data_IF_641844063806
#
_entry.id   IF_641844063806
#
_cell.length_a   1.000
_cell.length_b   1.000
_cell.length_c   1.000
_cell.angle_alpha   90.00
_cell.angle_beta   90.00
_cell.angle_gamma   90.00
#
_symmetry.space_group_name_H-M   'P 1'
#
loop_
_entity.id
_entity.type
_entity.pdbx_description
1 polymer ?
#
# COMPACT_ATOMS: atom_id res chain seq x y z
N UNK A 1 -55.74 11.52 -11.54
CA UNK A 1 -55.42 10.15 -11.14
C UNK A 1 -54.99 9.72 -9.91
N UNK A 2 -55.21 8.21 -9.13
CA UNK A 2 -54.43 7.93 -8.59
C UNK A 2 -53.96 6.26 -8.49
N UNK A 3 -52.32 5.73 -8.04
CA UNK A 3 -51.53 4.95 -8.00
C UNK A 3 -51.26 4.50 -6.89
N UNK A 4 -50.92 3.41 -6.61
CA UNK A 4 -50.26 2.61 -5.80
C UNK A 4 -48.58 1.98 -6.01
N UNK A 5 -48.12 1.99 -5.22
CA UNK A 5 -46.70 1.03 -5.29
C UNK A 5 -47.04 -0.24 -6.01
N UNK A 6 -46.35 -0.71 -6.79
CA UNK A 6 -46.18 -2.02 -7.35
C UNK A 6 -47.71 -1.46 -8.28
N UNK A 7 -48.13 -0.82 -8.82
CA UNK A 7 -48.71 -0.58 -10.24
C UNK A 7 -47.54 -0.94 -11.42
N UNK A 8 -48.26 -1.06 -12.28
CA UNK A 8 -48.04 -0.99 -13.67
C UNK A 8 -49.05 -0.27 -14.10
N UNK A 9 -48.21 1.16 -15.13
CA UNK A 9 -48.75 1.94 -15.79
C UNK A 9 -48.35 1.60 -17.38
N UNK A 10 -48.96 2.07 -18.66
CA UNK A 10 -48.81 2.75 -19.76
C UNK A 10 -48.47 3.92 -20.04
N UNK A 11 -47.30 4.42 -20.67
CA UNK A 11 -47.48 5.74 -20.75
C UNK A 11 -46.20 6.35 -21.73
N UNK A 12 -47.22 6.90 -22.86
CA UNK A 12 -46.40 6.68 -23.97
C UNK A 12 -46.40 5.26 -24.87
N UNK A 13 -46.69 4.14 -24.42
CA UNK A 13 -46.60 3.04 -24.60
C UNK A 13 -45.46 2.38 -24.06
N UNK A 14 -45.16 2.85 -23.08
CA UNK A 14 -43.84 2.40 -22.19
C UNK A 14 -44.33 1.82 -21.23
N UNK A 15 -44.30 0.50 -20.61
CA UNK A 15 -44.32 0.36 -18.92
C UNK A 15 -43.69 0.42 -18.02
N UNK A 16 -44.26 1.12 -17.01
CA UNK A 16 -43.39 1.21 -15.58
C UNK A 16 -43.88 0.85 -14.60
N UNK A 17 -42.71 0.14 -13.65
CA UNK A 17 -43.78 0.09 -11.94
C UNK A 17 -43.65 1.21 -11.03
N UNK A 18 -44.55 1.43 -10.69
CA UNK A 18 -44.81 2.62 -9.68
C UNK A 18 -43.84 1.79 -8.37
N UNK A 19 -42.76 3.14 -8.02
CA UNK A 19 -41.66 2.32 -6.58
C UNK A 19 -42.24 2.69 -5.60
N UNK A 20 -42.97 4.40 -5.48
CA UNK A 20 -43.37 5.09 -4.72
C UNK A 20 -43.79 6.43 -5.58
N UNK A 21 -43.81 7.04 -4.23
CA UNK A 21 -44.88 8.52 -4.75
C UNK A 21 -45.32 9.66 -3.57
N UNK A 22 -44.85 11.31 -4.10
CA UNK A 22 -44.80 11.83 -3.14
C UNK A 22 -46.67 12.88 -4.01
N UNK A 23 -46.97 13.63 -2.68
CA UNK A 23 -47.91 14.59 -3.02
C UNK A 23 -47.70 15.61 -2.40
N UNK A 24 -47.70 16.78 -3.23
CA UNK A 24 -47.50 18.05 -3.26
C UNK A 24 -48.37 19.24 -2.68
N UNK A 25 -47.99 19.98 -2.62
CA UNK A 25 -49.32 21.63 -2.31
C UNK A 25 -48.34 22.82 -2.55
N UNK A 26 -48.94 23.41 -3.48
CA UNK A 26 -48.69 24.85 -3.26
C UNK A 26 -49.07 25.47 -2.24
N UNK A 27 -47.97 26.01 -1.50
CA UNK A 27 -48.48 26.78 -0.35
C UNK A 27 -49.00 28.39 -1.18
N UNK A 28 -48.89 28.90 -2.14
CA UNK A 28 -49.33 30.03 -2.69
C UNK A 28 -51.27 30.03 -2.68
N UNK A 29 -51.43 28.98 -3.22
CA UNK A 29 -53.35 28.67 -3.79
C UNK A 29 -53.93 27.10 -3.17
N UNK A 30 -52.72 26.79 -2.74
CA UNK A 30 -53.39 25.29 -1.85
C UNK A 30 -53.90 24.13 -2.90
N UNK A 31 -53.19 24.06 -3.62
CA UNK A 31 -53.43 22.91 -5.17
C UNK A 31 -52.65 22.20 -5.03
N UNK A 32 -52.90 20.76 -5.03
CA UNK A 32 -51.83 19.46 -5.00
C UNK A 32 -51.80 19.23 -6.16
N UNK A 33 -50.47 18.08 -6.51
CA UNK A 33 -50.45 17.74 -7.71
C UNK A 33 -49.55 16.22 -7.09
N UNK A 34 -49.77 15.20 -7.11
CA UNK A 34 -49.08 13.95 -7.44
C UNK A 34 -48.10 13.45 -8.31
N UNK A 35 -46.89 13.18 -7.54
CA UNK A 35 -45.34 12.74 -8.06
C UNK A 35 -45.61 10.89 -8.35
N UNK A 36 -45.25 10.45 -9.13
CA UNK A 36 -44.92 8.91 -8.98
C UNK A 36 -43.23 8.66 -9.47
N UNK A 37 -42.60 8.31 -8.95
CA UNK A 37 -41.65 7.50 -9.16
C UNK A 37 -41.77 6.38 -9.94
N UNK A 38 -41.33 5.70 -10.93
CA UNK A 38 -41.57 4.52 -12.11
C UNK A 38 -39.55 3.78 -12.07
N UNK A 39 -40.15 2.90 -12.47
CA UNK A 39 -39.16 2.25 -13.21
C UNK A 39 -39.32 1.23 -14.50
N UNK A 40 -38.58 1.46 -15.66
CA UNK A 40 -39.26 0.64 -16.98
C UNK A 40 -39.17 -0.98 -16.46
N UNK A 41 -40.08 -1.54 -16.57
CA UNK A 41 -40.06 -3.07 -16.49
C UNK A 41 -39.50 -4.07 -17.30
N UNK A 42 -38.79 -3.22 -18.64
CA UNK A 42 -37.75 -3.56 -19.25
C UNK A 42 -37.02 -2.77 -19.08
N UNK A 43 -35.88 -3.12 -18.26
CA UNK A 43 -34.48 -1.86 -18.03
C UNK A 43 -34.23 -1.47 -16.72
N UNK A 44 -34.00 -0.49 -16.38
CA UNK A 44 -33.79 0.26 -15.20
C UNK A 44 -33.25 1.64 -15.26
N UNK A 45 -34.37 2.47 -16.29
CA UNK A 45 -33.88 3.79 -16.46
C UNK A 45 -35.63 4.29 -14.91
N UNK A 46 -35.47 5.29 -15.16
CA UNK A 46 -36.41 5.89 -13.55
C UNK A 46 -36.80 6.79 -14.60
N UNK A 47 -37.81 7.14 -14.47
CA UNK A 47 -38.63 8.75 -14.16
C UNK A 47 -39.55 9.22 -13.25
N UNK A 48 -39.78 10.00 -13.18
CA UNK A 48 -41.43 9.83 -12.54
C UNK A 48 -42.28 11.06 -13.83
N UNK A 49 -43.55 10.96 -13.34
CA UNK A 49 -44.72 10.59 -13.49
C UNK A 49 -45.26 12.27 -12.77
N UNK A 50 -45.66 13.31 -13.22
CA UNK A 50 -46.61 14.57 -12.67
C UNK A 50 -47.81 14.21 -13.05
N UNK A 51 -48.51 14.44 -12.50
CA UNK A 51 -50.39 14.34 -12.49
C UNK A 51 -50.90 15.44 -11.35
N UNK A 52 -51.09 16.87 -12.06
CA UNK A 52 -52.35 17.56 -11.86
C UNK A 52 -53.39 18.00 -12.45
N UNK A 53 -54.35 17.26 -11.63
CA UNK A 53 -55.74 16.75 -12.07
C UNK A 53 -56.33 18.37 -11.81
N UNK A 54 -55.72 19.05 -11.40
CA UNK A 54 -56.39 20.58 -10.72
C UNK A 54 -56.56 21.26 -12.51
N UNK A 55 -55.17 21.47 -12.96
CA UNK A 55 -55.11 22.30 -13.89
C UNK A 55 -55.01 21.65 -15.35
N UNK A 56 -55.21 20.09 -14.88
CA UNK A 56 -55.21 19.28 -16.10
C UNK A 56 -53.53 18.67 -16.85
N UNK A 57 -52.59 18.70 -16.47
CA UNK A 57 -50.90 18.62 -16.89
C UNK A 57 -50.30 17.47 -15.82
N UNK A 58 -50.07 16.95 -17.09
CA UNK A 58 -49.12 15.71 -16.87
C UNK A 58 -47.98 15.57 -17.87
N UNK A 59 -47.02 15.26 -16.88
CA UNK A 59 -45.55 15.15 -17.65
C UNK A 59 -44.70 13.76 -17.13
N UNK A 60 -43.54 13.35 -17.74
CA UNK A 60 -42.85 12.36 -17.60
C UNK A 60 -41.89 13.20 -17.93
N UNK A 61 -40.57 12.82 -16.64
CA UNK A 61 -39.49 13.43 -16.41
C UNK A 61 -38.25 12.46 -16.26
N UNK A 62 -37.32 12.79 -15.83
CA UNK A 62 -36.11 12.64 -15.23
C UNK A 62 -35.03 13.03 -15.14
N UNK A 63 -34.37 12.64 -13.93
CA UNK A 63 -33.37 13.64 -12.95
C UNK A 63 -32.17 13.54 -13.69
N UNK A 64 -31.93 14.44 -14.04
CA UNK A 64 -30.66 14.95 -14.79
C UNK A 64 -29.27 15.29 -13.92
N UNK A 65 -29.29 15.08 -12.39
CA UNK A 65 -28.47 15.31 -11.91
C UNK A 65 -28.22 16.70 -10.86
N UNK A 66 -27.08 17.48 -10.26
CA UNK A 66 -27.10 18.43 -9.23
C UNK A 66 -27.19 19.47 -10.21
N UNK A 67 -26.47 19.06 -11.52
CA UNK A 67 -25.99 20.62 -12.49
C UNK A 67 -27.56 21.46 -13.41
N UNK A 68 -28.01 22.72 -13.13
CA UNK A 68 -28.49 23.15 -14.15
C UNK A 68 -28.36 22.83 -15.59
N UNK A 69 -29.61 21.58 -16.29
CA UNK A 69 -28.98 22.07 -17.68
C UNK A 69 -29.41 23.26 -18.23
N UNK A 70 -29.08 23.50 -19.83
CA UNK A 70 -29.13 24.73 -20.78
C UNK A 70 -30.76 25.27 -20.86
N UNK A 71 -30.99 26.37 -20.07
CA UNK A 71 -32.01 27.15 -20.30
C UNK A 71 -32.39 28.14 -21.58
N UNK A 72 -31.17 27.82 -22.64
CA UNK A 72 -31.57 28.28 -23.93
C UNK A 72 -32.36 28.03 -24.65
N UNK A 73 -33.22 28.62 -24.90
CA UNK A 73 -34.48 28.40 -26.06
C UNK A 73 -35.86 27.83 -24.60
N UNK A 74 -35.66 28.09 -23.44
CA UNK A 74 -36.49 27.43 -22.52
C UNK A 74 -36.91 29.31 -21.92
N UNK A 75 -38.15 29.06 -21.35
CA UNK A 75 -38.96 30.16 -20.68
C UNK A 75 -39.60 29.73 -19.12
N UNK A 76 -39.69 30.35 -18.51
CA UNK A 76 -40.73 29.59 -16.54
C UNK A 76 -42.06 30.26 -17.37
N UNK A 77 -42.49 28.73 -16.99
CA UNK A 77 -43.53 28.98 -17.00
C UNK A 77 -44.54 28.70 -15.68
N UNK A 78 -44.25 27.79 -14.35
CA UNK A 78 -44.32 27.82 -13.37
C UNK A 78 -43.71 28.23 -12.37
N UNK A 79 -43.63 28.51 -10.78
CA UNK A 79 -42.69 28.68 -9.35
C UNK A 79 -43.34 28.76 -8.75
N UNK A 80 -43.15 28.32 -7.68
CA UNK A 80 -44.28 27.91 -6.61
C UNK A 80 -43.21 27.99 -4.82
N UNK A 81 -43.92 27.42 -3.73
CA UNK A 81 -43.62 26.89 -3.03
C UNK A 81 -44.13 25.79 -2.50
N UNK A 82 -43.57 24.65 -2.60
CA UNK A 82 -43.99 23.26 -2.57
C UNK A 82 -43.84 22.67 -0.93
N UNK A 83 -44.64 22.19 -0.57
CA UNK A 83 -44.92 20.97 0.69
C UNK A 83 -44.97 19.81 0.40
N UNK A 84 -44.27 18.85 1.37
CA UNK A 84 -44.79 17.44 0.59
C UNK A 84 -45.55 17.33 1.93
N UNK A 85 -46.91 16.94 1.53
CA UNK A 85 -48.20 16.28 2.42
C UNK A 85 -48.59 14.80 2.83
N UNK A 86 -47.98 14.30 1.62
CA UNK A 86 -47.83 12.53 1.72
C UNK A 86 -46.64 12.09 0.95
N UNK A 87 -46.00 11.20 1.33
CA UNK A 87 -45.22 10.36 0.98
C UNK A 87 -45.14 9.00 1.05
N UNK A 88 -44.98 7.70 0.22
CA UNK A 88 -45.01 6.55 0.05
C UNK A 88 -44.22 5.82 -0.90
N UNK A 89 -43.60 4.96 -0.15
CA UNK A 89 -42.30 3.81 -1.28
C UNK A 89 -41.25 3.91 -0.91
N UNK A 90 -40.80 3.89 -2.24
CA UNK A 90 -39.61 4.02 -2.54
C UNK A 90 -39.08 5.78 -3.03
N UNK A 91 -39.21 6.72 -2.02
CA UNK A 91 -39.19 8.28 -2.18
C UNK A 91 -37.56 8.55 -1.02
N UNK A 92 -37.44 9.62 -1.40
CA UNK A 92 -36.17 10.05 -0.08
C UNK A 92 -37.05 11.69 0.25
N UNK A 93 -37.97 11.33 0.09
CA UNK A 93 -38.78 12.74 1.18
C UNK A 93 -40.12 12.28 2.09
N UNK A 94 -39.99 12.68 3.68
CA UNK A 94 -41.58 12.78 4.44
C UNK A 94 -42.19 14.19 4.16
N UNK A 95 -43.78 14.24 4.99
CA UNK A 95 -44.34 15.29 5.06
C UNK A 95 -43.83 16.17 5.91
N UNK A 96 -43.89 17.14 5.12
CA UNK A 96 -43.41 18.41 5.98
C UNK A 96 -42.12 18.93 5.71
N UNK A 97 -41.65 18.15 4.51
CA UNK A 97 -40.39 18.62 3.66
C UNK A 97 -40.57 19.50 2.89
N UNK A 98 -40.09 20.68 2.29
CA UNK A 98 -40.44 21.74 1.32
C UNK A 98 -39.14 22.28 0.10
N UNK A 99 -39.76 22.79 -0.34
CA UNK A 99 -38.83 22.96 -1.79
C UNK A 99 -39.49 24.47 -2.40
N UNK A 100 -38.49 25.15 -3.47
CA UNK A 100 -38.96 26.19 -4.18
C UNK A 100 -38.94 25.40 -5.39
N UNK A 101 -39.92 25.69 -6.41
CA UNK A 101 -39.82 24.64 -7.34
C UNK A 101 -40.11 25.72 -8.89
N UNK A 102 -39.17 25.65 -10.00
CA UNK A 102 -39.47 26.43 -10.83
C UNK A 102 -39.41 25.36 -11.88
N UNK A 103 -40.37 25.10 -12.83
CA UNK A 103 -41.26 25.22 -14.15
C UNK A 103 -40.57 26.05 -15.69
N UNK A 104 -40.12 25.34 -16.88
CA UNK A 104 -39.65 25.85 -17.75
C UNK A 104 -40.01 24.89 -19.08
N UNK A 105 -40.64 25.44 -20.23
CA UNK A 105 -40.73 25.24 -21.22
C UNK A 105 -40.02 25.80 -22.17
N UNK A 106 -39.93 24.95 -23.78
CA UNK A 106 -39.33 25.35 -24.97
C UNK A 106 -40.25 25.78 -25.34
N UNK A 107 -40.00 26.71 -26.59
CA UNK A 107 -40.83 27.27 -27.41
C UNK A 107 -41.86 26.23 -28.41
N UNK A 108 -41.72 25.06 -27.78
CA UNK A 108 -42.57 23.87 -28.57
C UNK A 108 -43.97 23.84 -27.50
N UNK A 109 -43.52 23.93 -26.71
CA UNK A 109 -44.51 23.97 -25.53
C UNK A 109 -44.69 22.03 -24.94
N UNK A 110 -43.40 21.59 -25.28
CA UNK A 110 -43.69 19.86 -25.43
C UNK A 110 -42.37 19.62 -24.62
N UNK A 111 -40.89 20.53 -23.92
CA UNK A 111 -40.14 19.90 -23.35
C UNK A 111 -40.19 20.56 -22.19
N UNK A 112 -40.22 19.79 -21.48
CA UNK A 112 -40.07 20.94 -19.42
C UNK A 112 -38.85 20.30 -18.99
N UNK A 113 -38.24 21.35 -18.18
CA UNK A 113 -37.32 21.55 -17.44
C UNK A 113 -37.78 21.59 -15.76
N UNK A 114 -37.89 21.02 -14.83
CA UNK A 114 -38.14 21.43 -13.35
C UNK A 114 -36.85 21.23 -12.74
N UNK A 115 -37.20 22.47 -11.73
CA UNK A 115 -35.62 22.74 -10.85
C UNK A 115 -36.59 22.75 -9.49
N UNK A 116 -35.66 21.92 -8.68
CA UNK A 116 -36.52 22.14 -7.27
C UNK A 116 -35.43 22.70 -6.43
N UNK A 117 -34.97 23.69 -5.51
CA UNK A 117 -34.55 23.80 -4.47
C UNK A 117 -35.02 23.38 -3.04
N UNK A 118 -34.19 22.19 -2.84
CA UNK A 118 -33.98 21.98 -1.39
C UNK A 118 -32.94 22.74 -0.59
N UNK A 119 -33.46 22.07 0.78
CA UNK A 119 -32.45 22.52 2.07
C UNK A 119 -30.90 22.25 1.52
N UNK A 120 -30.78 20.97 0.84
CA UNK A 120 -29.61 20.20 0.54
C UNK A 120 -28.67 20.44 -0.26
N UNK A 121 -29.69 20.60 -1.54
CA UNK A 121 -28.98 20.91 -3.22
C UNK A 121 -30.05 21.53 -3.54
N UNK A 122 -30.00 21.67 -4.97
CA UNK A 122 -31.04 21.75 -6.14
C UNK A 122 -30.70 20.42 -6.96
N UNK A 123 -32.06 20.32 -7.23
CA UNK A 123 -32.41 18.56 -8.49
C UNK A 123 -32.92 19.34 -9.65
N UNK A 124 -32.52 18.92 -10.85
CA UNK A 124 -32.88 19.06 -11.90
C UNK A 124 -33.38 17.96 -12.63
N UNK A 125 -34.66 18.10 -13.25
CA UNK A 125 -35.39 16.74 -13.99
C UNK A 125 -35.63 17.49 -15.63
N UNK A 126 -35.54 16.94 -16.59
CA UNK A 126 -35.97 17.07 -17.79
C UNK A 126 -36.88 16.52 -18.42
N UNK A 127 -37.91 16.55 -18.92
CA UNK A 127 -38.75 15.88 -19.60
C UNK A 127 -39.42 16.28 -20.82
N UNK A 128 -41.42 15.69 -20.75
CA UNK A 128 -41.95 16.26 -21.53
C UNK A 128 -43.51 16.10 -21.28
N UNK A 129 -44.28 17.05 -21.56
CA UNK A 129 -45.84 16.42 -21.35
C UNK A 129 -46.66 15.64 -22.20
N UNK A 130 -47.19 14.61 -21.30
CA UNK A 130 -48.24 13.75 -21.72
C UNK A 130 -49.47 13.85 -21.45
N UNK A 131 -50.21 13.77 -22.53
CA UNK A 131 -52.04 13.51 -22.61
C UNK A 131 -52.63 12.35 -21.79
N UNK A 132 -53.50 13.29 -20.56
CA UNK A 132 -54.22 11.75 -19.91
C UNK A 132 -54.97 10.99 -20.51
N UNK A 133 -55.16 10.41 -21.84
CA UNK A 133 -55.07 9.07 -22.44
C UNK A 133 -54.20 8.39 -23.09
N UNK A 134 -53.16 8.87 -23.01
CA UNK A 134 -51.66 8.33 -22.73
C UNK A 134 -51.48 7.36 -21.45
N UNK A 135 -52.15 7.54 -20.33
CA UNK A 135 -51.90 7.05 -19.04
C UNK A 135 -52.33 6.24 -18.50
N UNK A 136 -52.10 4.98 -18.72
CA UNK A 136 -53.10 3.62 -18.71
C UNK A 136 -52.71 2.95 -17.26
N UNK A 137 -53.19 2.74 -16.43
CA UNK A 137 -53.33 1.45 -15.65
C UNK A 137 -53.28 -0.49 -16.36
N UNK A 138 -52.23 -1.01 -16.43
CA UNK A 138 -52.17 -2.27 -16.58
C UNK A 138 -52.95 -3.32 -15.84
N UNK A 139 -51.83 -3.19 -14.51
CA UNK A 139 -51.72 -4.53 -13.58
C UNK A 139 -50.96 -4.02 -12.44
N UNK A 140 -51.84 -4.72 -11.33
CA UNK A 140 -50.59 -4.61 -10.19
C UNK A 140 -49.34 -5.73 -9.98
N UNK A 141 -48.10 -5.41 -10.32
CA UNK A 141 -46.88 -6.74 -10.64
C UNK A 141 -45.70 -6.51 -8.92
N UNK A 142 -46.29 -7.32 -8.31
CA UNK A 142 -45.30 -7.29 -7.26
C UNK A 142 -43.89 -7.88 -7.98
N UNK A 143 -43.89 -8.77 -8.61
CA UNK A 143 -42.76 -8.87 -9.59
C UNK A 143 -41.73 -8.36 -9.84
N UNK A 144 -42.28 -7.68 -10.73
CA UNK A 144 -42.16 -6.61 -11.77
C UNK A 144 -41.49 -5.55 -10.30
N UNK A 145 -42.15 -4.85 -9.17
CA UNK A 145 -41.58 -4.35 -8.03
C UNK A 145 -40.35 -4.69 -7.47
N UNK A 146 -40.23 -6.15 -7.10
CA UNK A 146 -39.58 -6.63 -6.38
C UNK A 146 -38.41 -6.83 -7.16
N UNK A 147 -38.21 -7.30 -8.21
CA UNK A 147 -37.00 -6.91 -9.26
C UNK A 147 -36.47 -5.50 -9.58
N UNK A 148 -37.16 -4.45 -9.16
CA UNK A 148 -36.77 -2.88 -9.38
C UNK A 148 -36.22 -2.68 -8.21
N UNK A 149 -36.76 -3.11 -6.99
CA UNK A 149 -35.69 -2.79 -5.86
C UNK A 149 -34.71 -3.47 -5.69
N UNK A 150 -34.62 -5.20 -6.00
CA UNK A 150 -33.36 -6.14 -6.12
C UNK A 150 -32.37 -4.99 -6.89
N UNK A 151 -32.51 -4.62 -7.88
CA UNK A 151 -31.59 -3.69 -8.44
C UNK A 151 -30.85 -2.49 -8.02
N UNK A 152 -32.15 -1.83 -7.45
CA UNK A 152 -31.53 -0.51 -6.41
C UNK A 152 -30.37 -1.09 -5.45
N UNK A 153 -30.72 -2.20 -4.80
CA UNK A 153 -30.38 -2.64 -3.53
C UNK A 153 -28.87 -2.73 -4.09
N UNK A 154 -28.62 -3.34 -5.24
CA UNK A 154 -27.73 -4.00 -6.31
C UNK A 154 -26.56 -3.21 -6.42
N UNK A 155 -27.33 -1.76 -6.67
CA UNK A 155 -26.12 -0.60 -6.99
C UNK A 155 -25.86 -0.02 -5.74
N UNK A 156 -26.74 0.39 -4.56
CA UNK A 156 -26.17 0.61 -3.85
C UNK A 156 -24.89 -0.44 -3.15
N UNK A 157 -25.15 -1.58 -2.85
CA UNK A 157 -24.06 -2.76 -2.07
C UNK A 157 -22.61 -1.98 -3.36
N UNK A 158 -22.75 -1.99 -4.31
CA UNK A 158 -21.33 -1.93 -5.47
C UNK A 158 -20.88 -0.88 -5.19
N UNK A 159 -21.57 0.48 -4.92
CA UNK A 159 -21.29 1.87 -4.74
C UNK A 159 -20.74 1.84 -2.93
N UNK A 160 -21.32 1.29 -2.14
CA UNK A 160 -20.46 0.77 -0.89
C UNK A 160 -18.77 0.48 -1.22
N UNK A 161 -19.09 -1.04 -1.99
CA UNK A 161 -17.99 -1.70 -1.99
C UNK A 161 -17.00 -0.66 -2.57
N UNK A 162 -17.03 -0.11 -3.50
CA UNK A 162 -16.40 0.38 -4.28
C UNK A 162 -15.81 1.89 -3.27
N UNK A 163 -16.57 2.20 -2.35
CA UNK A 163 -16.41 3.21 -1.41
C UNK A 163 -15.29 3.00 -0.41
N UNK A 164 -15.24 2.15 -0.21
CA UNK A 164 -14.67 0.72 0.98
C UNK A 164 -13.41 0.71 0.37
N UNK A 165 -13.24 0.59 -0.89
CA UNK A 165 -12.20 -0.29 -1.85
C UNK A 165 -11.08 1.03 -1.60
N UNK A 166 -12.08 2.17 -1.75
CA UNK A 166 -10.49 3.48 -1.93
C UNK A 166 -9.93 3.84 -0.28
N UNK A 167 -11.18 3.52 0.15
CA UNK A 167 -10.76 3.79 1.81
C UNK A 167 -9.59 3.04 2.58
N UNK A 168 -9.47 1.27 1.87
CA UNK A 168 -8.81 0.39 2.90
C UNK A 168 -7.85 0.42 2.09
N UNK A 169 -7.40 0.31 0.41
CA UNK A 169 -6.12 -0.36 -0.41
C UNK A 169 -5.23 0.69 -0.05
N UNK A 170 -5.24 2.39 0.46
CA UNK A 170 -4.03 3.02 0.38
C UNK A 170 -3.67 2.45 2.28
N UNK A 171 -4.56 1.93 3.26
CA UNK A 171 -4.22 1.55 4.75
C UNK A 171 -3.43 -0.10 4.47
N UNK A 172 -3.94 -1.01 3.34
CA UNK A 172 -3.07 -1.69 3.14
C UNK A 172 -1.93 -1.99 2.77
N UNK A 173 -1.88 -0.70 2.14
CA UNK A 173 0.19 -0.65 1.31
C UNK A 173 0.51 0.17 2.38
N UNK A 174 0.12 0.74 3.21
CA UNK A 174 1.06 1.41 4.16
C UNK A 174 1.21 0.60 5.05
N UNK A 175 0.13 -0.82 5.33
CA UNK A 175 0.81 -1.65 6.52
C UNK A 175 1.65 -2.26 6.19
N UNK A 176 1.93 -2.94 4.91
CA UNK A 176 2.76 -3.61 3.95
C UNK A 176 4.28 -3.20 4.04
N UNK A 177 4.34 -1.82 3.80
CA UNK A 177 5.95 -1.05 4.36
C UNK A 177 6.21 -0.81 5.33
N UNK A 178 5.20 -1.01 6.46
CA UNK A 178 5.80 -0.78 7.75
C UNK A 178 6.03 -2.93 8.24
N UNK A 179 5.36 -3.75 7.52
CA UNK A 179 5.74 -4.90 7.88
C UNK A 179 7.48 -4.93 7.55
N UNK A 180 6.96 -4.70 6.50
CA UNK A 180 8.29 -5.08 5.02
C UNK A 180 9.73 -4.17 6.15
N UNK A 181 9.60 -3.01 6.78
CA UNK A 181 10.49 -2.59 7.64
C UNK A 181 10.72 -3.25 8.95
N UNK A 182 9.65 -3.73 9.42
CA UNK A 182 10.02 -4.65 10.31
C UNK A 182 10.65 -6.28 10.23
N UNK A 183 10.67 -6.75 9.16
CA UNK A 183 11.54 -7.92 8.79
C UNK A 183 12.90 -8.05 8.16
N UNK A 184 13.27 -6.37 7.78
CA UNK A 184 14.37 -6.37 6.77
C UNK A 184 15.43 -6.74 7.70
N UNK A 185 16.58 -7.24 7.16
CA UNK A 185 18.11 -7.77 7.74
C UNK A 185 18.99 -7.74 6.54
N UNK A 186 19.69 -6.71 7.22
CA UNK A 186 20.93 -6.61 6.12
C UNK A 186 21.53 -7.63 6.06
N UNK A 187 22.22 -7.89 4.97
CA UNK A 187 22.83 -9.24 4.44
C UNK A 187 24.03 -9.52 5.08
N UNK A 188 24.37 -10.72 4.94
CA UNK A 188 25.52 -10.70 5.72
C UNK A 188 26.91 -11.58 4.68
N UNK A 189 28.01 -11.10 5.08
CA UNK A 189 29.37 -11.06 4.56
C UNK A 189 29.40 -12.18 4.12
N UNK A 190 29.00 -13.11 4.16
CA UNK A 190 29.43 -14.67 3.51
C UNK A 190 28.43 -14.94 2.23
N UNK A 191 27.23 -14.30 2.21
CA UNK A 191 26.18 -14.07 1.22
C UNK A 191 26.55 -12.58 0.06
N UNK A 192 27.44 -11.96 0.59
CA UNK A 192 27.75 -10.77 -0.17
C UNK A 192 29.07 -11.48 -0.98
N UNK A 193 29.63 -12.12 -0.19
CA UNK A 193 31.15 -12.93 -0.91
C UNK A 193 30.78 -13.98 -1.91
N UNK A 194 29.74 -14.34 -1.34
CA UNK A 194 29.62 -15.65 -2.49
C UNK A 194 28.88 -14.84 -3.66
N UNK A 195 27.69 -14.11 -3.28
CA UNK A 195 26.89 -13.51 -4.85
C UNK A 195 28.18 -12.32 -5.70
N UNK A 196 29.18 -11.71 -4.95
CA UNK A 196 30.16 -11.12 -5.88
C UNK A 196 31.01 -11.88 -6.49
N UNK A 197 31.41 -13.61 -6.46
CA UNK A 197 31.94 -14.37 -6.79
C UNK A 197 31.71 -15.02 -7.83
N UNK A 198 29.88 -14.45 -8.55
CA UNK A 198 29.32 -15.19 -9.25
C UNK A 198 29.12 -14.16 -10.45
N UNK A 199 29.20 -12.77 -10.38
CA UNK A 199 29.23 -11.77 -11.34
C UNK A 199 30.01 -12.08 -12.47
N UNK A 200 29.33 -11.41 -13.70
CA UNK A 200 30.18 -11.28 -14.86
C UNK A 200 31.70 -10.66 -15.00
N UNK A 201 31.80 -10.12 -13.89
CA UNK A 201 33.05 -9.30 -13.56
C UNK A 201 33.85 -9.45 -12.08
N UNK A 202 34.08 -10.79 -11.71
CA UNK A 202 34.21 -11.04 -10.24
C UNK A 202 34.93 -10.16 -9.21
N UNK A 203 34.36 -9.18 -7.88
CA UNK A 203 35.59 -8.55 -7.47
C UNK A 203 36.44 -9.58 -6.58
N UNK A 204 35.38 -10.47 -5.83
CA UNK A 204 35.89 -11.57 -5.52
C UNK A 204 35.72 -13.21 -6.09
N UNK A 205 36.95 -13.45 -5.69
CA UNK A 205 37.02 -15.40 -6.66
C UNK A 205 37.34 -15.80 -5.32
N UNK A 206 36.23 -17.33 -5.82
CA UNK A 206 36.15 -18.41 -4.51
C UNK A 206 37.32 -19.13 -5.15
N UNK A 207 37.98 -19.22 -3.71
CA UNK A 207 39.28 -19.94 -3.49
C UNK A 207 39.54 -21.14 -2.88
N UNK A 208 38.31 -21.85 -1.87
CA UNK A 208 38.40 -22.97 -1.32
C UNK A 208 37.40 -22.88 0.27
N UNK A 209 37.27 -23.80 0.75
CA UNK A 209 36.34 -23.73 2.37
C UNK A 209 37.50 -24.53 3.08
N UNK A 210 37.89 -23.94 4.35
CA UNK A 210 38.41 -24.45 5.51
C UNK A 210 37.93 -25.13 6.41
N UNK A 211 38.29 -26.51 6.52
CA UNK A 211 37.26 -27.43 7.06
C UNK A 211 37.86 -26.97 9.02
N UNK A 212 36.79 -26.90 9.82
CA UNK A 212 37.53 -27.10 11.34
C UNK A 212 36.57 -27.66 11.95
N UNK A 213 36.17 -27.59 13.13
CA UNK A 213 35.53 -28.55 14.73
C UNK A 213 34.28 -28.35 13.87
N UNK A 214 33.33 -29.22 14.89
CA UNK A 214 32.21 -29.22 15.10
C UNK A 214 31.13 -29.13 13.97
N UNK A 215 31.91 -29.53 12.69
CA UNK A 215 31.34 -29.68 11.40
C UNK A 215 31.37 -28.13 10.80
N UNK A 216 32.13 -27.27 11.10
CA UNK A 216 32.02 -25.94 10.36
C UNK A 216 32.95 -25.58 9.70
N UNK A 217 32.59 -24.74 8.78
CA UNK A 217 33.53 -24.10 7.64
C UNK A 217 34.02 -22.84 7.44
N UNK A 218 35.13 -22.25 7.11
CA UNK A 218 35.57 -20.80 6.53
C UNK A 218 35.65 -21.02 5.05
N UNK A 219 34.60 -20.21 4.66
CA UNK A 219 34.98 -19.78 2.93
C UNK A 219 35.91 -18.97 2.79
N UNK A 220 36.84 -19.39 1.94
CA UNK A 220 37.49 -17.68 1.27
C UNK A 220 37.70 -17.67 0.04
N UNK A 221 37.87 -16.10 -0.05
CA UNK A 221 37.76 -15.84 -1.65
C UNK A 221 39.09 -14.92 -1.83
N UNK A 222 39.61 -15.02 -3.18
CA UNK A 222 40.81 -13.87 -3.28
C UNK A 222 39.99 -12.59 -4.02
N UNK A 223 40.37 -11.25 -3.49
CA UNK A 223 40.49 -10.26 -4.06
C UNK A 223 41.12 -9.50 -4.89
N UNK A 224 42.28 -10.66 -5.07
CA UNK A 224 43.59 -10.66 -6.25
C UNK A 224 44.74 -9.40 -5.64
N UNK A 225 45.43 -8.37 -6.23
CA UNK A 225 46.59 -7.98 -5.65
C UNK A 225 46.11 -6.07 -6.21
N UNK A 226 44.94 -6.33 -6.64
CA UNK A 226 44.48 -4.50 -7.46
C UNK A 226 43.97 -3.76 -6.09
N UNK A 227 43.13 -4.37 -4.98
CA UNK A 227 43.07 -3.59 -4.32
C UNK A 227 43.85 -3.70 -2.78
N UNK A 228 43.62 -2.78 -1.89
CA UNK A 228 43.77 -2.54 -0.77
C UNK A 228 43.38 -3.23 0.47
N UNK A 229 44.22 -3.73 1.92
CA UNK A 229 43.27 -4.53 2.52
C UNK A 229 42.00 -3.69 2.95
N UNK A 230 42.05 -2.49 3.31
CA UNK A 230 41.58 -1.14 3.96
C UNK A 230 40.39 -1.01 2.67
N UNK A 231 40.55 -0.92 1.53
CA UNK A 231 39.24 -0.58 0.65
C UNK A 231 38.75 -2.32 0.57
N UNK A 232 38.99 -3.34 0.38
CA UNK A 232 38.33 -4.65 0.88
C UNK A 232 37.50 -4.65 2.16
N UNK A 233 37.84 -4.20 3.28
CA UNK A 233 37.16 -3.79 4.42
C UNK A 233 35.98 -3.04 4.24
N UNK A 234 36.30 -1.83 3.96
CA UNK A 234 35.27 -0.75 3.56
C UNK A 234 34.14 -1.24 2.33
N UNK A 235 34.72 -1.91 1.53
CA UNK A 235 33.69 -2.57 0.55
C UNK A 235 32.52 -3.37 1.51
N UNK A 236 33.22 -4.59 2.15
CA UNK A 236 32.43 -5.49 3.39
C UNK A 236 31.71 -5.01 4.28
N UNK A 237 32.00 -3.65 4.57
CA UNK A 237 31.37 -2.83 6.04
C UNK A 237 30.41 -2.52 4.92
N UNK A 238 30.52 -1.62 3.99
CA UNK A 238 29.55 -1.17 3.13
C UNK A 238 28.01 -1.87 2.82
N UNK A 239 29.07 -3.24 2.44
CA UNK A 239 27.72 -4.51 1.60
C UNK A 239 26.90 -4.72 2.99
N UNK A 240 27.19 -4.66 3.99
CA UNK A 240 26.62 -5.32 5.65
C UNK A 240 25.69 -4.24 5.93
N UNK A 241 26.28 -2.79 5.22
CA UNK A 241 25.49 -1.91 6.41
C UNK A 241 25.97 -1.35 7.71
N UNK A 242 26.85 -1.32 7.46
CA UNK A 242 27.92 -1.27 9.15
C UNK A 242 27.35 -2.11 10.63
N UNK A 243 26.88 -3.40 9.88
CA UNK A 243 26.06 -4.45 11.09
C UNK A 243 27.72 -5.06 11.19
N UNK A 244 28.54 -4.39 11.85
CA UNK A 244 29.96 -4.82 12.44
C UNK A 244 29.78 -4.98 14.26
N UNK A 245 30.16 -5.72 14.92
CA UNK A 245 30.29 -5.67 15.92
C UNK A 245 31.42 -5.01 16.56
N UNK A 246 32.61 -5.47 15.75
CA UNK A 246 34.38 -4.93 16.08
C UNK A 246 34.56 -4.70 14.74
N UNK A 247 35.67 -3.80 14.19
CA UNK A 247 36.30 -3.81 13.18
C UNK A 247 37.96 -3.41 14.22
N UNK A 248 38.58 -4.00 13.25
CA UNK A 248 40.15 -3.07 13.71
C UNK A 248 41.10 -3.83 12.45
N UNK A 249 42.35 -2.96 12.27
CA UNK A 249 43.35 -3.03 11.29
C UNK A 249 44.49 -3.51 12.58
N UNK A 250 45.37 -4.56 12.10
CA UNK A 250 46.26 -5.29 12.89
C UNK A 250 47.40 -3.74 12.73
N UNK A 251 47.72 -3.15 13.61
CA UNK A 251 48.77 -1.56 13.80
C UNK A 251 50.02 -2.64 14.27
N UNK A 252 50.31 -3.92 14.39
CA UNK A 252 51.52 -4.38 14.80
C UNK A 252 52.14 -4.96 13.54
N UNK A 253 51.79 -5.25 12.61
CA UNK A 253 52.53 -5.53 10.88
C UNK A 253 54.05 -4.81 11.14
N UNK A 254 54.95 -5.57 10.60
CA UNK A 254 56.75 -5.10 10.67
C UNK A 254 56.67 -3.75 9.51
N UNK A 255 57.45 -2.49 9.82
CA UNK A 255 57.84 -1.49 8.58
C UNK A 255 57.99 -2.67 7.38
N UNK A 256 57.05 -1.83 6.32
CA UNK A 256 56.85 -2.21 4.81
C UNK A 256 55.86 -3.34 4.85
N UNK A 257 55.14 -4.24 6.07
CA UNK A 257 54.54 -5.16 6.03
C UNK A 257 52.83 -4.81 5.69
N UNK A 258 51.55 -5.20 5.00
CA UNK A 258 50.45 -4.93 4.78
C UNK A 258 49.89 -5.23 6.24
N UNK A 259 49.58 -4.68 6.93
CA UNK A 259 48.52 -5.66 8.42
C UNK A 259 46.93 -6.19 7.95
N UNK A 260 46.67 -6.76 8.17
CA UNK A 260 45.01 -7.50 8.16
C UNK A 260 44.19 -6.83 8.69
N UNK A 261 42.85 -6.82 8.56
CA UNK A 261 42.08 -6.52 9.30
C UNK A 261 40.56 -7.56 9.49
N UNK A 262 40.47 -7.33 10.89
CA UNK A 262 39.60 -8.28 11.80
C UNK A 262 38.52 -7.70 11.54
N UNK A 263 36.66 -8.06 11.06
CA UNK A 263 35.69 -7.71 11.23
C UNK A 263 34.83 -8.95 11.44
N UNK A 264 34.39 -8.54 13.03
CA UNK A 264 33.23 -9.61 13.68
C UNK A 264 32.15 -8.69 13.41
N UNK A 265 30.51 -9.66 12.82
CA UNK A 265 29.30 -9.54 13.31
C UNK A 265 28.73 -10.27 13.87
N UNK A 266 27.37 -10.12 14.54
CA UNK A 266 26.50 -10.87 15.51
C UNK A 266 26.55 -12.25 14.94
N UNK A 267 26.50 -12.63 13.63
CA UNK A 267 26.53 -14.11 13.32
C UNK A 267 27.99 -14.17 12.39
N UNK A 268 29.45 -14.06 12.12
CA UNK A 268 29.73 -13.94 11.14
C UNK A 268 31.35 -13.33 12.09
N UNK A 269 32.45 -14.09 12.04
CA UNK A 269 33.93 -13.55 11.51
C UNK A 269 34.57 -13.57 10.26
N UNK A 270 35.12 -12.62 9.85
CA UNK A 270 35.73 -11.93 8.99
C UNK A 270 37.28 -11.72 9.00
N UNK A 271 37.97 -12.14 8.30
CA UNK A 271 39.13 -11.36 8.44
C UNK A 271 39.82 -11.71 6.57
N UNK A 272 40.49 -10.02 6.43
CA UNK A 272 41.24 -9.82 5.17
C UNK A 272 42.71 -9.50 5.31
N UNK A 273 43.52 -10.19 5.06
CA UNK A 273 44.75 -10.60 4.91
C UNK A 273 45.69 -10.81 3.69
N UNK A 274 47.43 -10.21 4.08
CA UNK A 274 47.30 -10.61 2.61
C UNK A 274 47.98 -12.03 2.68
N UNK A 275 48.01 -12.68 1.10
CA UNK A 275 48.23 -14.18 0.94
C UNK A 275 49.71 -14.15 1.90
N UNK A 276 50.04 -15.67 1.77
CA UNK A 276 51.54 -15.72 2.59
C UNK A 276 52.87 -15.57 1.57
N UNK A 277 52.59 -15.23 0.39
CA UNK A 277 53.43 -15.31 -0.74
C UNK A 277 53.51 -13.30 -1.03
N UNK A 278 52.64 -12.77 -0.17
CA UNK A 278 51.85 -11.44 -0.25
C UNK A 278 51.47 -10.67 -1.88
N UNK A 279 51.12 -11.55 -2.43
CA UNK A 279 50.88 -11.92 -3.90
C UNK A 279 49.45 -11.49 -4.39
N UNK A 280 48.64 -11.53 -3.02
CA UNK A 280 47.17 -10.96 -3.47
C UNK A 280 46.03 -11.01 -1.46
N UNK A 281 45.65 -10.36 -1.97
CA UNK A 281 44.26 -10.15 -0.43
C UNK A 281 43.53 -10.92 -0.55
N UNK A 282 43.34 -12.20 0.70
CA UNK A 282 42.39 -12.94 0.78
C UNK A 282 41.53 -12.50 2.10
N UNK A 283 40.24 -13.08 1.75
CA UNK A 283 39.36 -12.96 2.56
C UNK A 283 38.67 -13.65 3.54
N UNK A 284 38.68 -14.68 4.60
CA UNK A 284 38.31 -15.53 5.08
C UNK A 284 37.14 -15.44 6.12
N UNK A 285 35.98 -15.74 5.56
CA UNK A 285 35.06 -15.15 6.49
C UNK A 285 34.21 -16.65 6.99
N UNK A 286 33.46 -16.91 8.47
CA UNK A 286 33.24 -18.15 8.73
C UNK A 286 31.53 -17.44 9.86
N UNK A 287 30.96 -18.36 10.32
CA UNK A 287 29.95 -18.44 11.02
C UNK A 287 31.31 -18.46 12.61
N UNK A 288 30.99 -17.23 13.54
CA UNK A 288 31.45 -17.42 15.02
C UNK A 288 31.49 -18.62 15.79
N UNK A 289 31.16 -19.54 15.19
CA UNK A 289 31.34 -21.44 15.98
C UNK A 289 32.51 -22.01 15.52
N UNK A 290 32.82 -21.68 14.33
CA UNK A 290 34.08 -22.16 13.97
C UNK A 290 35.09 -21.35 14.54
N UNK A 291 35.23 -19.99 14.37
CA UNK A 291 36.06 -19.08 15.12
C UNK A 291 36.55 -20.26 16.55
N UNK A 292 35.66 -20.16 17.43
CA UNK A 292 35.02 -20.44 18.77
C UNK A 292 35.81 -22.15 19.28
N UNK A 293 35.55 -22.65 18.14
CA UNK A 293 35.99 -24.18 18.06
C UNK A 293 37.43 -24.85 17.26
N UNK A 294 37.86 -23.43 16.53
CA UNK A 294 39.43 -23.92 15.34
C UNK A 294 40.20 -23.18 16.00
N UNK A 295 41.23 -24.13 15.88
CA UNK A 295 42.47 -23.66 16.00
C UNK A 295 43.33 -23.41 14.93
N UNK A 296 42.23 -23.84 14.06
CA UNK A 296 42.92 -24.10 12.19
C UNK A 296 43.57 -22.23 11.41
N UNK A 297 44.23 -22.46 11.29
CA UNK A 297 45.09 -21.08 10.92
C UNK A 297 44.51 -20.62 9.28
N UNK A 298 44.37 -19.33 9.22
CA UNK A 298 43.67 -19.02 8.56
C UNK A 298 44.49 -19.17 7.38
N UNK A 299 43.75 -19.62 5.88
CA UNK A 299 43.74 -20.10 4.44
C UNK A 299 45.08 -19.49 3.64
N UNK A 300 45.91 -20.13 3.83
CA UNK A 300 47.94 -19.15 3.62
C UNK A 300 47.78 -17.92 3.77
N UNK A 301 47.75 -18.03 4.93
CA UNK A 301 47.92 -16.95 5.97
C UNK A 301 49.70 -16.92 6.58
N UNK A 302 50.64 -15.94 6.90
CA UNK A 302 51.85 -15.64 7.45
C UNK A 302 51.89 -15.63 9.00
N UNK A 303 52.58 -15.90 9.85
CA UNK A 303 52.03 -15.46 10.84
C UNK A 303 51.97 -14.61 11.32
N UNK A 304 51.67 -13.62 11.03
CA UNK A 304 51.36 -12.44 11.59
C UNK A 304 49.97 -12.37 11.41
N UNK A 305 49.34 -12.51 10.21
CA UNK A 305 47.85 -12.72 10.34
C UNK A 305 47.27 -13.75 10.91
N UNK A 306 47.85 -14.79 11.04
CA UNK A 306 47.39 -16.04 11.98
C UNK A 306 47.08 -15.58 13.55
N UNK A 307 48.48 -15.06 14.19
CA UNK A 307 48.01 -14.67 15.70
C UNK A 307 47.22 -13.19 15.80
N UNK A 308 47.37 -12.62 14.19
CA UNK A 308 46.20 -11.25 14.68
C UNK A 308 44.99 -12.00 14.42
N UNK A 309 44.25 -12.90 14.19
CA UNK A 309 43.33 -13.33 13.72
C UNK A 309 42.80 -14.58 15.35
N UNK A 310 43.31 -14.94 15.58
CA UNK A 310 43.53 -15.62 17.15
C UNK A 310 43.31 -14.27 18.15
N UNK A 311 44.24 -13.34 18.22
CA UNK A 311 44.00 -11.90 18.99
C UNK A 311 42.50 -11.02 19.26
N UNK A 312 42.40 -10.66 17.88
CA UNK A 312 41.58 -10.46 18.00
C UNK A 312 40.36 -11.13 18.40
N UNK A 313 40.22 -12.27 17.89
CA UNK A 313 38.73 -13.00 18.15
C UNK A 313 38.49 -12.95 19.55
N UNK A 314 39.95 -13.37 20.29
CA UNK A 314 40.20 -13.67 21.64
C UNK A 314 39.56 -12.62 22.33
N UNK A 315 40.07 -11.50 21.91
CA UNK A 315 39.88 -9.79 23.05
C UNK A 315 38.38 -9.62 22.52
N UNK A 316 37.47 -9.84 21.65
CA UNK A 316 36.35 -9.39 21.01
C UNK A 316 35.05 -10.41 21.00
N UNK A 317 35.55 -11.48 20.48
CA UNK A 317 34.11 -12.22 20.36
C UNK A 317 34.00 -13.70 21.36
N UNK A 318 35.45 -14.52 22.02
CA UNK A 318 35.46 -15.15 22.75
C UNK A 318 33.85 -15.51 23.75
N UNK A 319 34.57 -13.78 24.70
CA UNK A 319 33.67 -14.26 26.26
C UNK A 319 32.17 -13.99 25.34
N UNK A 320 31.67 -13.39 24.76
CA UNK A 320 30.35 -13.53 24.28
C UNK A 320 29.96 -14.66 23.66
N UNK A 321 30.76 -15.23 23.19
CA UNK A 321 30.44 -16.99 22.67
C UNK A 321 30.34 -18.06 23.18
N UNK A 322 31.32 -18.07 23.99
CA UNK A 322 31.76 -18.78 25.36
C UNK A 322 30.14 -19.47 26.14
N UNK A 323 28.83 -18.52 25.90
CA UNK A 323 27.81 -18.99 26.38
C UNK A 323 26.91 -19.37 25.52
N UNK A 324 27.02 -19.17 24.31
CA UNK A 324 26.46 -19.79 23.16
C UNK A 324 26.62 -21.02 22.74
N UNK A 325 28.45 -21.36 23.04
CA UNK A 325 28.75 -22.51 22.49
C UNK A 325 29.56 -23.24 23.38
N UNK A 326 29.01 -23.34 24.54
CA UNK A 326 29.52 -23.80 25.99
C UNK A 326 29.71 -25.35 26.00
N UNK A 327 28.71 -25.84 24.77
CA UNK A 327 28.74 -27.52 24.56
C UNK A 327 30.13 -27.94 24.43
N UNK A 328 31.33 -27.30 23.23
CA UNK A 328 32.28 -27.70 22.71
C UNK A 328 33.24 -26.87 23.37
N UNK A 329 34.44 -27.68 23.06
CA UNK A 329 36.13 -27.23 23.53
C UNK A 329 36.12 -26.37 23.00
N UNK A 330 37.13 -25.18 23.12
CA UNK A 330 37.26 -23.91 22.69
C UNK A 330 38.85 -24.16 22.80
N UNK A 331 39.46 -23.87 21.69
CA UNK A 331 41.02 -23.85 22.10
C UNK A 331 41.75 -22.06 22.84
N UNK A 332 40.49 -21.49 22.80
CA UNK A 332 40.81 -19.90 23.45
C UNK A 332 40.58 -20.47 24.93
N UNK A 333 40.31 -21.66 25.80
CA UNK A 333 40.09 -21.46 26.98
C UNK A 333 41.62 -21.78 27.45
N UNK A 334 42.24 -22.44 26.58
CA UNK A 334 43.93 -22.02 27.67
C UNK A 334 44.56 -21.10 26.33
N UNK A 335 43.99 -20.27 26.02
CA UNK A 335 44.90 -19.39 24.96
C UNK A 335 45.93 -18.46 26.36
N UNK A 336 47.41 -18.21 25.63
CA UNK A 336 48.09 -17.78 26.56
C UNK A 336 49.01 -15.86 25.47
N UNK A 337 48.53 -16.00 24.56
CA UNK A 337 48.91 -14.65 23.84
C UNK A 337 48.26 -13.09 24.65
N UNK A 338 48.78 -12.53 24.34
CA UNK A 338 48.17 -11.06 24.33
C UNK A 338 47.09 -10.62 23.65
N UNK A 339 46.41 -10.23 24.86
CA UNK A 339 45.15 -9.49 24.07
C UNK A 339 45.83 -8.31 23.01
N UNK A 340 44.56 -8.23 21.92
CA UNK A 340 44.50 -6.58 21.64
C UNK A 340 44.35 -5.53 22.10
N UNK A 341 44.71 -4.32 22.57
CA UNK A 341 44.29 -2.86 22.82
C UNK A 341 43.21 -2.91 21.91
N UNK A 342 41.70 -3.04 21.96
CA UNK A 342 40.94 -2.47 20.72
C UNK A 342 40.69 -0.61 20.74
N UNK A 343 40.73 0.00 19.80
CA UNK A 343 40.66 1.57 19.68
C UNK A 343 39.04 1.87 19.48
N UNK A 344 38.61 1.79 19.81
CA UNK A 344 37.31 2.94 19.18
C UNK A 344 37.22 3.77 18.23
N UNK A 345 38.12 4.26 17.92
CA UNK A 345 38.71 5.54 17.54
C UNK A 345 39.64 5.22 16.18
N UNK A 346 39.76 4.07 15.65
CA UNK A 346 40.28 3.47 14.29
C UNK A 346 38.99 3.75 13.22
N UNK A 347 39.83 4.04 12.08
CA UNK A 347 39.45 4.95 11.31
C UNK A 347 38.24 4.17 10.26
N UNK A 348 38.34 2.67 10.81
CA UNK A 348 37.71 1.51 10.09
C UNK A 348 36.33 1.38 10.89
N UNK A 349 36.45 1.60 12.16
CA UNK A 349 35.05 1.29 13.20
C UNK A 349 34.61 2.99 12.82
N UNK A 350 35.16 3.86 13.01
CA UNK A 350 34.70 5.67 12.52
C UNK A 350 33.65 5.03 11.27
N UNK A 351 34.56 4.75 9.93
CA UNK A 351 34.14 4.46 8.70
C UNK A 351 32.42 3.43 9.05
N UNK A 352 32.52 2.33 9.95
CA UNK A 352 31.52 1.62 9.81
C UNK A 352 30.12 2.12 10.55
N UNK A 353 30.58 3.14 11.45
CA UNK A 353 29.82 3.91 12.07
C UNK A 353 28.46 4.50 11.32
N UNK A 354 29.42 5.91 10.30
CA UNK A 354 28.82 6.19 9.33
C UNK A 354 28.29 5.68 8.20
N UNK A 355 28.43 4.30 7.95
CA UNK A 355 27.58 3.47 6.84
C UNK A 355 26.24 2.94 7.46
N UNK A 356 26.39 2.60 8.75
CA UNK A 356 24.94 2.22 9.38
C UNK A 356 24.49 3.27 10.00
N UNK A 357 24.75 4.47 10.22
CA UNK A 357 24.41 6.04 9.85
C UNK A 357 23.46 6.59 8.86
N UNK A 358 24.07 6.00 8.02
CA UNK A 358 23.23 6.35 6.87
C UNK A 358 23.20 5.31 6.10
N UNK A 359 22.57 3.94 6.26
CA UNK A 359 21.64 2.80 6.00
C UNK A 359 20.45 3.43 7.02
N UNK A 360 20.79 3.59 8.22
CA UNK A 360 19.07 4.23 9.01
C UNK A 360 18.49 5.32 8.93
N UNK A 361 19.62 6.22 8.01
CA UNK A 361 19.03 7.59 7.53
C UNK A 361 17.78 7.09 6.22
N UNK A 362 18.49 6.25 5.54
CA UNK A 362 17.73 5.93 4.02
C UNK A 362 16.51 5.29 4.40
N UNK A 363 16.65 4.43 5.36
CA UNK A 363 15.18 3.69 5.61
C UNK A 363 14.56 4.67 6.36
N UNK A 364 14.59 5.87 6.70
CA UNK A 364 13.80 6.91 7.20
C UNK A 364 13.14 7.99 6.45
N UNK A 365 13.98 8.48 4.80
CA UNK A 365 13.85 9.32 3.91
C UNK A 365 12.74 8.58 3.11
N UNK A 366 12.87 7.10 3.01
CA UNK A 366 11.68 5.81 2.25
C UNK A 366 10.66 5.78 2.77
N UNK A 367 10.09 6.22 3.76
CA UNK A 367 9.00 5.08 4.55
C UNK A 367 7.99 6.93 4.86
#
# INVERSE_FOLDING_TARGET
MKFSRGDVLLVDGVEYVVLGSVTYRNTADGNCWDEYRMQKTEGASEVWLSIDDVFSEYSVTHVVGERCPSLRGYHIVDHGHEVVIAASGSVDVVPGDQADFNEYEDDTEEKIISEELWSDGAEYSTGHYVDAEDIFFSRHDKAALEKAEAGIRRRALIITALALMVFFLPLLGFLFDVLSGLFYSPQTISHYLSRQSKTAAPRYSYVTSVTGEAKQKADVYSAGSAYSIDFIAEDIITAIEGETEYVQKDDEAGEGEEGSVAILTKKEYCLVYPSEDNNEVLVQVSKRKFAYTTDESPYRSNRHARRYYRRFYYSTGYSSDSSSYRKYSSPYSSFDDTSISYSDSNSLNTYSGTVRQDSINARRSDG
#
